data_IF_804507677308
#
_entry.id   IF_804507677308
#
_cell.length_a   1.000
_cell.length_b   1.000
_cell.length_c   1.000
_cell.angle_alpha   90.00
_cell.angle_beta   90.00
_cell.angle_gamma   90.00
#
_symmetry.space_group_name_H-M   'P 1'
#
loop_
_entity.id
_entity.type
_entity.pdbx_description
1 polymer ?
#
# COMPACT_ATOMS: atom_id res chain seq x y z
N UNK A 1 -9.70 12.66 21.57
CA UNK A 1 -8.76 11.86 21.10
C UNK A 1 -8.90 10.23 21.32
N UNK A 2 -9.36 9.70 21.43
CA UNK A 2 -9.62 8.07 22.27
C UNK A 2 -10.35 7.33 21.30
N UNK A 3 -9.28 6.81 21.19
CA UNK A 3 -9.80 5.10 19.68
C UNK A 3 -8.85 4.83 18.78
N UNK A 4 -7.69 6.15 18.46
CA UNK A 4 -7.23 5.61 17.17
C UNK A 4 -5.43 4.39 17.33
N UNK A 5 -5.66 4.41 18.11
CA UNK A 5 -4.01 3.75 18.39
C UNK A 5 -4.29 1.95 18.30
N UNK A 6 -5.53 1.08 18.65
CA UNK A 6 -5.89 0.16 18.52
C UNK A 6 -6.26 -0.22 17.31
N UNK A 7 -7.06 0.39 16.66
CA UNK A 7 -7.26 0.19 14.93
C UNK A 7 -5.94 0.42 14.36
N UNK A 8 -5.14 1.57 14.33
CA UNK A 8 -3.90 1.47 13.49
C UNK A 8 -2.97 0.43 13.61
N UNK A 9 -2.67 -0.43 15.28
CA UNK A 9 -1.95 -1.42 15.30
C UNK A 9 -2.69 -2.81 14.40
N UNK A 10 -4.46 -3.11 14.98
CA UNK A 10 -4.66 -3.79 13.93
C UNK A 10 -4.86 -3.44 12.34
N UNK A 11 -4.69 -2.56 11.88
CA UNK A 11 -4.63 -2.23 10.67
C UNK A 11 -3.06 -2.49 10.03
N UNK A 12 -2.30 -2.24 10.94
CA UNK A 12 -0.69 -2.50 10.56
C UNK A 12 -0.29 -4.01 10.59
N UNK A 13 -1.10 -5.11 11.66
CA UNK A 13 -1.05 -6.30 11.55
C UNK A 13 -2.05 -6.85 10.25
N UNK A 14 -3.09 -5.95 10.04
CA UNK A 14 -3.78 -6.49 8.76
C UNK A 14 -2.67 -6.82 8.01
N UNK A 15 -1.98 -4.87 7.35
CA UNK A 15 -1.06 -5.24 6.38
C UNK A 15 -0.14 -6.10 5.71
N UNK A 16 0.28 -6.49 6.99
CA UNK A 16 1.61 -7.59 6.93
C UNK A 16 1.56 -8.97 6.83
N UNK A 17 -0.30 -9.49 7.09
CA UNK A 17 -0.86 -10.36 7.06
C UNK A 17 -0.44 -11.37 5.57
N UNK A 18 0.52 -12.51 5.31
CA UNK A 18 0.46 -12.83 4.04
C UNK A 18 -0.61 -13.26 3.43
N UNK A 19 -2.01 -13.35 4.02
CA UNK A 19 -3.25 -13.81 3.38
C UNK A 19 -3.98 -12.46 3.02
N UNK A 20 -3.65 -11.25 3.56
CA UNK A 20 -4.55 -10.06 3.47
C UNK A 20 -5.25 -9.77 2.17
N UNK A 21 -6.69 -9.81 2.45
CA UNK A 21 -7.33 -9.53 1.02
C UNK A 21 -7.44 -8.16 0.39
N UNK A 22 -7.59 -8.42 -0.89
CA UNK A 22 -7.29 -6.74 -1.28
C UNK A 22 -8.50 -5.76 -0.54
N UNK A 23 -9.24 -6.08 -0.56
CA UNK A 23 -10.36 -5.22 -0.10
C UNK A 23 -9.95 -4.80 1.63
N UNK A 24 -9.52 -5.69 2.49
CA UNK A 24 -8.59 -5.67 4.03
C UNK A 24 -7.80 -4.52 3.42
N UNK A 25 -6.79 -5.07 2.75
CA UNK A 25 -5.48 -3.77 1.85
C UNK A 25 -6.01 -2.51 1.94
N UNK A 26 -6.96 -2.41 0.94
CA UNK A 26 -7.94 -1.06 0.85
C UNK A 26 -8.58 0.02 2.40
N UNK A 27 -8.63 -1.08 3.14
CA UNK A 27 -9.02 -0.30 4.38
C UNK A 27 -8.04 0.03 4.84
N UNK A 28 -6.57 -0.53 4.85
CA UNK A 28 -5.24 -0.10 5.45
C UNK A 28 -4.51 0.82 4.63
N UNK A 29 -4.98 1.10 3.41
CA UNK A 29 -4.63 2.67 2.27
C UNK A 29 -4.67 3.98 2.84
N UNK A 30 -5.97 3.79 4.32
CA UNK A 30 -6.88 4.65 4.55
C UNK A 30 -5.90 5.58 6.14
N UNK A 31 -4.83 4.35 6.66
CA UNK A 31 -4.44 4.89 7.75
C UNK A 31 -3.33 5.01 7.41
N UNK A 32 -2.66 6.31 7.85
CA UNK A 32 -1.13 7.15 7.63
C UNK A 32 0.06 5.78 7.39
N UNK A 33 0.00 5.25 8.71
CA UNK A 33 0.74 4.43 9.41
C UNK A 33 0.59 3.03 8.68
N UNK A 34 -0.20 2.51 8.20
CA UNK A 34 -0.70 1.18 7.62
C UNK A 34 -0.36 1.12 5.93
N UNK A 35 -0.87 2.20 5.37
CA UNK A 35 -0.66 2.55 4.01
C UNK A 35 1.17 2.25 2.99
N UNK A 36 1.75 2.75 3.51
CA UNK A 36 3.12 2.13 3.53
C UNK A 36 3.44 0.77 3.59
N UNK A 37 2.52 -0.13 4.34
CA UNK A 37 2.58 -1.81 4.68
C UNK A 37 2.04 -2.10 3.61
N UNK A 38 0.59 -1.54 3.37
CA UNK A 38 0.03 -2.29 2.12
C UNK A 38 0.07 -1.66 0.92
N UNK A 39 0.81 -0.70 0.34
CA UNK A 39 1.51 -0.65 -0.88
C UNK A 39 2.47 -1.51 -1.07
N UNK A 40 3.32 -1.52 -0.12
CA UNK A 40 4.28 -2.85 -0.68
C UNK A 40 3.40 -4.68 -0.36
N UNK A 41 2.61 -4.49 -0.11
CA UNK A 41 1.78 -6.03 0.12
C UNK A 41 1.58 -6.67 -1.34
N UNK A 42 1.90 -7.69 -1.83
CA UNK A 42 1.43 -8.61 -3.00
C UNK A 42 0.32 -8.68 -3.40
N UNK A 43 -0.43 -8.69 -2.52
CA UNK A 43 -1.74 -8.99 -2.80
C UNK A 43 -3.08 -7.51 -3.19
N UNK A 44 -1.56 -6.58 -3.48
CA UNK A 44 -2.40 -5.30 -3.92
C UNK A 44 -2.49 -5.60 -5.64
N UNK A 45 -3.29 -4.70 -5.81
CA UNK A 45 -4.13 -4.47 -7.39
C UNK A 45 -3.18 -4.09 -8.22
N UNK A 46 -2.49 -4.41 -9.32
CA UNK A 46 -1.58 -3.52 -10.28
C UNK A 46 -2.23 -2.12 -10.09
N UNK A 47 -3.38 -1.82 -10.88
CA UNK A 47 -4.06 -0.45 -10.87
C UNK A 47 -4.16 0.48 -9.94
N UNK A 48 -3.97 -0.31 -8.27
CA UNK A 48 -3.51 0.71 -7.28
C UNK A 48 -2.51 0.91 -6.94
N UNK A 49 -1.59 -0.42 -7.06
CA UNK A 49 0.21 0.36 -7.18
C UNK A 49 0.12 1.48 -8.18
N UNK A 50 -0.23 1.26 -9.24
CA UNK A 50 0.16 2.45 -10.18
C UNK A 50 -0.23 3.61 -9.76
N UNK A 51 -1.07 3.75 -9.06
CA UNK A 51 -1.95 5.29 -8.71
C UNK A 51 -0.99 5.60 -7.06
N UNK A 52 -0.98 5.24 -6.62
CA UNK A 52 -0.15 4.90 -5.33
C UNK A 52 1.66 5.29 -5.91
N UNK A 53 1.56 5.81 -6.58
CA UNK A 53 3.10 5.91 -7.79
C UNK A 53 3.32 7.39 -7.58
N UNK A 54 2.14 7.86 -7.39
CA UNK A 54 2.41 9.51 -7.22
C UNK A 54 1.80 9.89 -5.79
N UNK A 55 1.72 9.10 -4.85
CA UNK A 55 1.70 9.33 -3.45
C UNK A 55 2.30 10.27 -2.45
N UNK A 56 1.79 11.45 -2.19
CA UNK A 56 2.40 12.44 -1.44
C UNK A 56 3.54 11.98 -0.18
N UNK A 57 3.11 10.83 0.32
CA UNK A 57 4.01 9.86 1.32
C UNK A 57 5.09 9.21 0.38
N UNK A 58 5.96 10.16 0.28
CA UNK A 58 7.21 9.20 -0.10
C UNK A 58 7.73 8.15 0.14
N UNK A 59 7.06 7.60 1.47
CA UNK A 59 7.28 5.72 2.06
C UNK A 59 6.46 4.99 1.50
N UNK A 60 4.95 5.65 1.08
CA UNK A 60 4.23 5.03 -0.09
C UNK A 60 4.38 4.77 -1.12
N UNK A 61 4.87 5.99 -2.13
CA UNK A 61 5.34 5.90 -3.47
C UNK A 61 6.39 4.88 -3.27
N UNK A 62 7.31 5.26 -2.91
CA UNK A 62 8.63 3.83 -2.71
C UNK A 62 8.21 2.53 -2.80
N UNK A 63 7.46 2.49 -1.34
CA UNK A 63 6.62 1.31 -0.97
C UNK A 63 5.49 0.26 -2.19
N UNK A 64 5.00 1.57 -3.36
CA UNK A 64 4.55 0.81 -4.45
C UNK A 64 5.23 0.75 -5.55
N UNK A 65 6.21 1.48 -5.59
CA UNK A 65 7.46 1.47 -6.48
C UNK A 65 8.40 -0.23 -6.24
N UNK A 66 8.70 -0.37 -5.64
CA UNK A 66 9.42 -1.76 -4.98
C UNK A 66 8.35 -2.81 -4.64
N UNK A 67 6.94 -3.02 -4.99
CA UNK A 67 5.69 -4.02 -4.77
C UNK A 67 6.38 -4.86 -5.76
N UNK A 68 6.44 -6.06 -5.75
CA UNK A 68 6.97 -7.12 -6.80
C UNK A 68 5.84 -7.22 -7.84
N UNK A 69 4.53 -7.34 -7.08
CA UNK A 69 3.56 -7.17 -8.34
C UNK A 69 2.79 -6.04 -9.15
N UNK A 70 3.76 -5.00 -9.04
CA UNK A 70 3.64 -3.92 -9.84
C UNK A 70 5.18 -4.41 -10.84
N UNK A 71 4.66 -4.11 -12.53
CA UNK A 71 5.30 -4.77 -13.70
C UNK A 71 6.14 -3.55 -14.36
N UNK A 72 7.42 -4.24 -14.37
CA UNK A 72 8.14 -3.00 -14.88
C UNK A 72 7.88 -2.25 -16.02
N UNK A 73 6.93 -2.76 -16.85
CA UNK A 73 6.54 -1.99 -17.86
C UNK A 73 5.45 -1.03 -17.66
N UNK A 74 4.73 -0.91 -16.50
CA UNK A 74 4.14 0.03 -16.02
C UNK A 74 4.74 1.15 -15.49
N UNK A 75 5.62 1.02 -14.82
CA UNK A 75 7.16 1.66 -14.38
C UNK A 75 7.44 2.66 -15.99
N UNK A 76 7.91 1.74 -16.70
CA UNK A 76 8.34 2.15 -17.84
C UNK A 76 7.22 3.30 -18.62
N UNK A 77 6.20 3.25 -18.41
CA UNK A 77 5.11 4.23 -18.98
C UNK A 77 5.31 5.69 -18.40
N UNK A 78 5.68 5.46 -17.58
CA UNK A 78 6.00 6.85 -16.70
C UNK A 78 7.43 7.68 -16.94
N UNK A 79 8.33 6.88 -17.67
CA UNK A 79 9.62 7.72 -18.04
C UNK A 79 9.64 8.32 -19.15
N UNK A 80 9.40 10.10 -19.43
CA UNK A 80 9.45 10.29 -20.81
C UNK A 80 10.62 10.01 -21.77
#
# INVERSE_FOLDING_TARGET
MVRRAPAREALKRVARHPNASPAALAVCLTDEYARPLAAAHPALPVPVLVALLGDEDEAVAEAAAANPSLPPAEMARLIP
#
